data_IF_910386976457
#
_entry.id   IF_910386976457
#
_cell.length_a   1.000
_cell.length_b   1.000
_cell.length_c   1.000
_cell.angle_alpha   90.00
_cell.angle_beta   90.00
_cell.angle_gamma   90.00
#
_symmetry.space_group_name_H-M   'P 1'
#
loop_
_entity.id
_entity.type
_entity.pdbx_description
1 polymer ?
#
# COMPACT_ATOMS: atom_id res chain seq x y z
N UNK A 1 -20.08 0.03 7.58
CA UNK A 1 -19.44 -1.60 6.98
C UNK A 1 -17.96 -0.71 6.94
N UNK A 2 -17.78 -2.35 6.65
CA UNK A 2 -16.02 -2.80 5.95
C UNK A 2 -16.34 -3.85 4.66
N UNK A 3 -16.13 -3.13 3.74
CA UNK A 3 -15.53 -3.70 2.67
C UNK A 3 -13.75 -3.90 2.24
N UNK A 4 -13.36 -5.21 1.44
CA UNK A 4 -12.48 -5.08 1.86
C UNK A 4 -11.74 -5.93 0.07
N UNK A 5 -10.77 -5.40 -0.83
CA UNK A 5 -10.54 -5.70 -2.17
C UNK A 5 -8.95 -6.34 -1.72
N UNK A 6 -8.19 -6.26 -3.20
CA UNK A 6 -7.17 -6.71 -3.87
C UNK A 6 -6.37 -5.41 -4.68
N UNK A 7 -5.39 -5.69 -4.95
CA UNK A 7 -4.69 -4.85 -5.52
C UNK A 7 -4.95 -4.11 -6.68
N UNK A 8 -4.87 -2.51 -6.34
CA UNK A 8 -5.81 -1.71 -7.13
C UNK A 8 -4.93 -1.25 -8.60
N UNK A 9 -3.36 -1.11 -8.67
CA UNK A 9 -2.28 -0.60 -9.18
C UNK A 9 -2.56 0.49 -9.74
N UNK A 10 -3.17 1.21 -9.21
CA UNK A 10 -3.89 2.90 -10.16
C UNK A 10 -4.80 2.22 -10.40
N UNK A 11 -5.61 1.69 -10.98
CA UNK A 11 -6.87 1.56 -11.19
C UNK A 11 -7.91 1.30 -10.33
N UNK A 12 -8.55 2.30 -10.32
CA UNK A 12 -10.04 2.54 -9.09
C UNK A 12 -11.68 2.14 -10.07
N UNK A 13 -11.01 1.93 -11.19
CA UNK A 13 -12.52 2.17 -11.76
C UNK A 13 -13.73 1.15 -11.08
N UNK A 14 -13.27 0.18 -10.24
CA UNK A 14 -13.90 -0.86 -9.30
C UNK A 14 -15.22 0.15 -8.26
N UNK A 15 -14.29 1.73 -8.23
CA UNK A 15 -14.73 2.15 -7.15
C UNK A 15 -16.08 3.65 -7.67
N UNK A 16 -15.81 3.23 -9.22
CA UNK A 16 -16.79 4.01 -9.53
C UNK A 16 -18.48 3.26 -9.34
N UNK A 17 -19.65 3.93 -9.85
CA UNK A 17 -21.04 3.16 -8.93
C UNK A 17 -21.21 2.50 -10.05
N UNK A 18 -20.95 2.16 -11.00
CA UNK A 18 -21.23 1.12 -12.06
C UNK A 18 -20.81 0.00 -11.57
N UNK A 19 -19.89 -0.47 -10.82
CA UNK A 19 -19.02 -1.60 -10.50
C UNK A 19 -19.05 -1.72 -8.99
N UNK A 20 -19.51 -0.92 -8.60
CA UNK A 20 -20.01 -0.55 -6.64
C UNK A 20 -21.09 -0.08 -6.45
N UNK A 21 -22.21 -0.73 -6.52
CA UNK A 21 -23.68 0.05 -6.65
C UNK A 21 -23.77 0.00 -4.95
N UNK A 22 -23.37 -0.27 -4.32
CA UNK A 22 -23.81 -0.58 -2.47
C UNK A 22 -23.18 0.76 -2.05
N UNK A 23 -22.17 1.43 -2.84
CA UNK A 23 -21.31 2.65 -1.70
C UNK A 23 -22.95 3.73 -2.27
N UNK A 24 -23.85 4.08 -2.93
CA UNK A 24 -24.55 4.69 -2.64
C UNK A 24 -25.14 4.52 -1.50
N UNK A 25 -25.18 3.90 -0.39
CA UNK A 25 -25.82 4.27 0.86
C UNK A 25 -24.63 4.30 1.97
N UNK A 26 -23.71 4.27 1.56
CA UNK A 26 -22.14 4.59 2.30
C UNK A 26 -22.12 5.73 2.71
N UNK A 27 -21.23 5.90 3.70
CA UNK A 27 -20.81 7.54 4.80
C UNK A 27 -19.27 7.42 4.90
N UNK A 28 -18.47 8.61 4.91
CA UNK A 28 -17.20 8.61 5.37
C UNK A 28 -16.91 7.67 6.71
N UNK A 29 -17.99 7.20 7.50
CA UNK A 29 -17.82 6.34 8.79
C UNK A 29 -17.23 4.96 8.05
N UNK A 30 -17.83 4.60 6.92
CA UNK A 30 -18.07 3.21 6.27
C UNK A 30 -16.99 3.41 5.31
N UNK A 31 -15.84 2.03 5.57
CA UNK A 31 -14.46 1.58 5.14
C UNK A 31 -14.17 0.77 4.26
N UNK A 32 -13.62 1.49 3.09
CA UNK A 32 -13.22 0.30 1.79
C UNK A 32 -11.62 0.19 2.01
N UNK A 33 -11.26 -1.00 2.71
CA UNK A 33 -9.62 -1.57 2.75
C UNK A 33 -9.31 -2.10 1.22
N UNK A 34 -7.87 -1.78 0.99
CA UNK A 34 -7.54 -2.41 -0.60
C UNK A 34 -6.36 -3.49 0.53
N UNK A 35 -5.92 -4.32 0.09
CA UNK A 35 -4.88 -5.09 0.76
C UNK A 35 -4.06 -5.00 -0.03
N UNK A 36 -3.06 -4.42 -0.43
CA UNK A 36 -1.56 -3.58 -1.18
C UNK A 36 -2.05 -2.83 -2.66
N UNK A 37 -0.43 -2.64 -2.78
CA UNK A 37 -0.72 -2.53 -4.13
C UNK A 37 -1.84 -1.53 -4.89
N UNK A 38 -1.71 -0.77 -4.19
CA UNK A 38 -2.26 0.63 -3.89
C UNK A 38 -2.36 1.31 -5.42
N UNK A 39 -1.14 1.80 -5.70
CA UNK A 39 -0.36 2.73 -6.59
C UNK A 39 -1.28 3.88 -7.12
N UNK A 40 -2.01 4.42 -5.75
CA UNK A 40 -2.55 5.71 -6.04
C UNK A 40 -1.33 7.11 -5.54
N UNK A 41 -0.43 6.56 -4.99
CA UNK A 41 0.71 7.53 -4.49
C UNK A 41 1.80 6.80 -5.18
N UNK A 42 2.12 7.74 -6.12
CA UNK A 42 3.20 7.27 -7.36
C UNK A 42 4.37 8.13 -7.76
N UNK A 43 4.08 9.15 -7.69
CA UNK A 43 4.81 10.22 -8.15
C UNK A 43 5.52 10.83 -7.20
N UNK A 44 4.82 11.12 -6.15
CA UNK A 44 4.35 11.96 -4.78
C UNK A 44 4.62 13.22 -5.09
N UNK A 45 4.21 13.49 -6.52
CA UNK A 45 3.79 15.23 -6.63
C UNK A 45 2.29 15.30 -7.11
N UNK A 46 2.15 16.70 -7.70
CA UNK A 46 0.96 17.07 -8.28
C UNK A 46 0.58 16.28 -9.38
N UNK A 47 0.91 15.22 -9.96
CA UNK A 47 0.73 14.33 -10.85
C UNK A 47 -0.40 13.22 -9.84
N UNK A 48 0.04 13.19 -9.05
CA UNK A 48 -0.91 11.89 -8.02
C UNK A 48 -2.44 13.30 -7.52
N UNK A 49 -2.30 13.97 -7.71
CA UNK A 49 -3.30 14.73 -6.93
C UNK A 49 -4.74 15.19 -7.56
N UNK A 50 -4.98 14.35 -9.14
CA UNK A 50 -6.06 13.83 -9.50
C UNK A 50 -6.92 13.20 -9.12
N UNK A 51 -6.17 12.17 -9.37
CA UNK A 51 -6.34 10.55 -8.84
C UNK A 51 -6.90 10.70 -7.51
N UNK A 52 -5.73 11.17 -6.25
CA UNK A 52 -6.27 11.04 -4.87
C UNK A 52 -7.93 12.22 -4.73
N UNK A 53 -7.68 13.47 -5.52
CA UNK A 53 -8.77 13.73 -4.66
C UNK A 53 -10.16 13.81 -5.24
N UNK A 54 -10.10 12.63 -6.60
CA UNK A 54 -10.81 12.00 -7.09
C UNK A 54 -11.39 10.66 -6.05
N UNK A 55 -10.54 10.17 -4.94
CA UNK A 55 -10.43 8.70 -3.70
C UNK A 55 -10.85 9.93 -3.03
N UNK A 56 -10.62 11.22 -2.71
CA UNK A 56 -11.04 11.49 -1.41
C UNK A 56 -13.02 12.29 -1.68
N UNK A 57 -13.31 12.11 -3.11
CA UNK A 57 -14.78 12.88 -3.12
C UNK A 57 -15.49 11.20 -2.84
N UNK A 58 -15.14 9.71 -2.85
CA UNK A 58 -15.87 8.73 -2.82
C UNK A 58 -16.78 8.78 -1.45
N UNK A 59 -17.71 8.48 -1.25
CA UNK A 59 -18.55 8.51 -0.08
C UNK A 59 -18.24 7.88 1.29
N UNK A 60 -16.94 6.81 1.04
CA UNK A 60 -16.44 6.45 2.05
C UNK A 60 -15.27 7.02 2.03
N UNK A 61 -14.56 6.28 3.47
CA UNK A 61 -13.30 6.09 4.03
C UNK A 61 -12.27 5.16 3.54
N UNK A 62 -11.46 5.18 2.04
CA UNK A 62 -10.36 4.65 1.48
C UNK A 62 -9.74 4.61 2.47
N UNK A 63 -9.23 2.96 2.80
CA UNK A 63 -8.04 2.82 3.65
C UNK A 63 -7.13 1.64 2.65
N UNK A 64 -5.70 1.59 2.96
CA UNK A 64 -4.97 0.79 2.18
C UNK A 64 -3.73 -0.16 3.45
N UNK A 65 -3.31 -1.07 2.87
CA UNK A 65 -1.91 -1.42 3.24
C UNK A 65 -0.98 -1.35 2.31
N UNK A 66 0.19 -1.38 2.32
CA UNK A 66 1.42 -1.56 1.26
C UNK A 66 1.47 -2.63 0.54
N UNK A 67 1.38 -3.19 -0.35
CA UNK A 67 2.41 -4.14 -1.04
C UNK A 67 3.42 -3.86 -1.44
N UNK A 68 4.00 -4.49 -2.54
CA UNK A 68 5.20 -4.48 -3.34
C UNK A 68 5.83 -3.22 -4.18
N UNK A 69 4.49 -2.94 -4.62
CA UNK A 69 4.39 -2.16 -5.88
C UNK A 69 3.84 -0.45 -5.21
N UNK A 70 4.62 -0.33 -4.40
CA UNK A 70 4.46 1.44 -3.96
C UNK A 70 5.21 2.43 -3.83
N UNK A 71 5.38 3.48 -3.93
CA UNK A 71 6.55 4.80 -3.75
C UNK A 71 6.83 4.59 -1.96
N UNK A 72 7.46 3.77 -1.36
CA UNK A 72 7.59 3.97 -0.02
C UNK A 72 8.22 5.70 0.47
N UNK A 73 9.24 6.03 -0.50
CA UNK A 73 9.45 7.28 -0.83
C UNK A 73 8.43 8.57 -0.21
N UNK A 74 7.74 7.98 -1.13
CA UNK A 74 6.26 9.60 -1.37
C UNK A 74 5.56 9.13 -0.01
N UNK A 75 5.24 7.65 0.39
CA UNK A 75 4.47 7.24 1.11
C UNK A 75 4.96 7.88 2.42
N UNK A 76 6.59 7.92 2.94
CA UNK A 76 6.96 8.33 4.00
C UNK A 76 6.88 10.44 4.46
N UNK A 77 6.24 10.68 3.19
CA UNK A 77 6.21 12.17 3.73
C UNK A 77 5.30 12.42 3.62
N UNK A 78 3.93 11.90 3.84
CA UNK A 78 2.52 12.17 4.46
C UNK A 78 2.97 12.27 5.68
N UNK A 79 1.65 13.23 6.46
CA UNK A 79 1.93 13.48 7.81
C UNK A 79 1.38 11.82 8.19
N UNK A 80 2.09 11.48 9.53
CA UNK A 80 1.38 10.51 10.51
C UNK A 80 0.00 10.98 11.45
N UNK A 81 -0.84 10.13 11.35
CA UNK A 81 -2.02 10.72 12.27
C UNK A 81 -2.57 9.24 12.73
N UNK A 82 -3.12 9.16 14.33
CA UNK A 82 -3.77 8.16 14.86
C UNK A 82 -5.24 8.38 14.14
N UNK A 83 -5.97 7.24 14.01
CA UNK A 83 -6.83 7.15 12.93
C UNK A 83 -7.35 5.37 13.70
N UNK A 84 -8.79 5.25 14.32
CA UNK A 84 -9.69 4.56 15.00
C UNK A 84 -8.29 3.43 15.55
N UNK A 85 -7.11 4.13 16.81
CA UNK A 85 -6.57 2.82 17.42
C UNK A 85 -5.40 2.47 17.11
N UNK A 86 -4.94 3.17 15.50
CA UNK A 86 -3.69 2.49 15.10
C UNK A 86 -3.52 4.30 14.13
N UNK A 87 -1.94 3.94 13.59
CA UNK A 87 -1.08 5.08 13.07
C UNK A 87 -1.62 4.59 11.77
N UNK A 88 -1.52 6.51 11.18
CA UNK A 88 -2.04 5.74 9.05
C UNK A 88 -1.03 7.16 8.94
N UNK A 89 -0.68 7.14 7.29
CA UNK A 89 -0.13 8.24 6.73
C UNK A 89 -1.48 8.62 5.92
N UNK A 90 -1.58 10.10 6.09
CA UNK A 90 -2.79 10.76 5.68
C UNK A 90 -2.19 11.61 4.51
N UNK A 91 -2.89 10.21 3.48
CA UNK A 91 -2.83 10.86 1.93
C UNK A 91 -4.14 12.32 1.59
N UNK A 92 -4.46 12.02 2.07
CA UNK A 92 -5.86 12.98 2.06
C UNK A 92 -6.96 12.41 3.57
N UNK A 93 -7.58 13.10 4.37
CA UNK A 93 -8.48 13.05 4.98
C UNK A 93 -9.47 12.15 5.11
N UNK A 94 -9.76 11.34 4.28
CA UNK A 94 -10.81 9.97 3.57
C UNK A 94 -9.68 9.09 2.55
N UNK A 95 -8.33 9.43 2.50
CA UNK A 95 -7.66 8.30 1.53
C UNK A 95 -6.23 8.18 2.79
N UNK A 96 -6.57 6.87 3.72
CA UNK A 96 -5.18 6.50 4.51
C UNK A 96 -4.62 5.27 4.40
N UNK A 97 -3.38 5.37 4.34
CA UNK A 97 -2.65 4.53 4.19
C UNK A 97 -2.02 3.92 5.99
N UNK A 98 -2.74 2.26 6.16
CA UNK A 98 -2.74 1.86 7.45
C UNK A 98 -1.15 1.13 7.49
N UNK A 99 -0.56 1.92 8.46
CA UNK A 99 1.19 1.12 8.97
C UNK A 99 0.82 0.15 9.28
N UNK A 100 1.98 -0.31 9.10
CA UNK A 100 2.59 -1.63 9.18
C UNK A 100 2.47 -1.97 11.35
N UNK A 101 2.19 -3.17 11.43
CA UNK A 101 1.99 -3.57 12.56
C UNK A 101 1.09 -3.05 13.68
N UNK A 102 0.46 -1.81 13.25
CA UNK A 102 -0.84 -1.70 13.64
C UNK A 102 -2.34 -2.55 14.10
N UNK A 103 -2.38 -2.02 15.26
CA UNK A 103 -4.07 -2.50 15.21
C UNK A 103 -5.56 -1.24 14.91
N UNK A 104 -6.19 -1.62 14.20
CA UNK A 104 -7.59 -0.72 14.08
C UNK A 104 -8.82 -1.22 14.82
N UNK A 105 -9.76 -0.05 15.48
CA UNK A 105 -10.43 -1.00 16.00
C UNK A 105 -12.10 -0.34 14.93
N UNK A 106 -12.33 -0.96 14.32
CA UNK A 106 -13.19 -1.25 13.25
C UNK A 106 -14.61 -1.78 13.63
N UNK A 107 -15.55 -0.87 13.24
CA UNK A 107 -16.99 -1.92 13.96
C UNK A 107 -17.06 -2.41 14.97
N UNK A 108 -15.94 -2.78 16.13
CA UNK A 108 -16.03 -3.01 17.41
C UNK A 108 -15.16 -4.72 17.00
N UNK A 109 -14.65 -4.68 15.83
CA UNK A 109 -13.79 -5.62 15.45
C UNK A 109 -12.07 -5.00 15.45
N UNK A 110 -10.98 -5.55 15.45
CA UNK A 110 -10.04 -5.82 15.48
C UNK A 110 -9.24 -6.06 14.10
N UNK A 111 -8.47 -5.37 13.37
CA UNK A 111 -8.08 -5.24 12.45
C UNK A 111 -6.60 -5.14 12.16
N UNK A 112 -5.28 -6.22 12.69
CA UNK A 112 -4.29 -6.21 12.19
C UNK A 112 -3.92 -5.86 10.73
N UNK A 113 -2.72 -5.15 10.56
CA UNK A 113 -2.67 -4.57 9.34
C UNK A 113 -0.54 -4.76 9.55
N UNK A 114 0.15 -5.66 8.30
CA UNK A 114 1.13 -6.08 8.25
C UNK A 114 1.21 -6.34 6.16
N UNK A 115 1.37 -4.88 5.89
CA UNK A 115 1.68 -5.18 4.32
C UNK A 115 2.89 -4.93 4.04
N UNK A 116 3.07 -5.35 2.72
CA UNK A 116 4.27 -5.27 1.74
C UNK A 116 4.82 -6.95 1.22
N UNK A 117 5.38 -7.54 0.83
CA UNK A 117 5.82 -8.85 -0.42
C UNK A 117 6.96 -8.11 -0.90
N UNK A 118 7.56 -9.44 -1.11
CA UNK A 118 8.79 -9.64 -1.76
C UNK A 118 9.06 -9.46 -3.19
N UNK A 119 9.03 -8.52 -4.26
CA UNK A 119 8.89 -8.69 -5.70
C UNK A 119 9.56 -9.84 -6.37
N UNK A 120 8.84 -10.45 -7.16
CA UNK A 120 9.31 -11.46 -8.06
C UNK A 120 9.84 -10.99 -8.89
N UNK A 121 9.63 -10.05 -9.47
CA UNK A 121 10.15 -9.78 -11.55
C UNK A 121 11.36 -9.01 -10.91
N UNK A 122 12.74 -9.63 -10.41
CA UNK A 122 14.14 -8.93 -10.29
C UNK A 122 14.87 -10.08 -10.03
N UNK A 123 14.49 -10.97 -10.96
CA UNK A 123 15.39 -11.66 -11.45
C UNK A 123 16.99 -11.53 -12.05
N UNK A 124 16.63 -10.75 -12.73
CA UNK A 124 17.88 -9.65 -13.42
C UNK A 124 19.00 -8.37 -12.64
N UNK A 125 17.90 -8.16 -11.46
CA UNK A 125 18.45 -7.60 -10.45
C UNK A 125 17.95 -6.20 -10.05
N UNK A 126 18.25 -5.68 -8.77
CA UNK A 126 17.92 -3.69 -9.20
C UNK A 126 19.20 -3.07 -9.06
N UNK A 127 18.74 -1.93 -10.14
CA UNK A 127 20.24 -1.40 -10.54
C UNK A 127 19.61 -0.55 -9.47
N UNK A 128 21.12 0.10 -9.17
CA UNK A 128 21.01 1.66 -8.48
C UNK A 128 21.61 2.56 -9.42
N UNK A 129 20.70 3.67 -9.44
CA UNK A 129 20.75 5.05 -10.36
C UNK A 129 22.08 5.75 -9.96
N UNK A 130 23.19 5.98 -8.75
CA UNK A 130 24.08 6.24 -9.03
C UNK A 130 25.25 5.24 -9.25
N UNK A 131 25.50 3.80 -9.58
CA UNK A 131 26.16 3.55 -9.84
C UNK A 131 26.90 3.46 -10.97
N UNK A 132 28.41 3.29 -11.39
CA UNK A 132 29.04 3.82 -12.02
C UNK A 132 28.79 3.19 -13.34
N UNK A 133 28.17 2.13 -13.14
CA UNK A 133 27.98 1.25 -14.60
C UNK A 133 26.44 1.12 -14.70
N UNK A 134 25.54 1.88 -14.10
CA UNK A 134 24.10 2.07 -14.25
C UNK A 134 23.63 2.17 -15.70
N UNK A 135 23.62 2.88 -16.33
CA UNK A 135 23.59 2.81 -18.07
C UNK A 135 23.85 2.12 -18.62
N UNK A 136 24.96 1.25 -18.48
CA UNK A 136 25.84 0.66 -19.41
C UNK A 136 24.70 -1.02 -19.05
N UNK A 137 24.21 -1.45 -17.64
CA UNK A 137 23.50 -2.37 -17.18
C UNK A 137 22.06 -1.96 -17.84
N UNK A 138 21.59 -0.71 -17.31
CA UNK A 138 20.11 -0.73 -17.86
C UNK A 138 19.90 -1.11 -19.48
N UNK A 139 20.78 -0.28 -20.05
CA UNK A 139 20.93 -0.72 -22.11
C UNK A 139 21.18 -1.87 -22.42
N UNK A 140 21.53 -3.07 -21.41
CA UNK A 140 22.09 -4.18 -21.89
C UNK A 140 20.64 -5.35 -21.07
N UNK A 141 20.39 -4.90 -20.18
CA UNK A 141 18.44 -5.42 -19.77
C UNK A 141 17.74 -4.83 -20.58
N UNK A 142 17.71 -3.67 -21.14
CA UNK A 142 16.38 -3.25 -22.00
C UNK A 142 16.69 -4.05 -23.18
N UNK A 143 17.90 -4.83 -23.37
CA UNK A 143 18.15 -5.42 -25.13
C UNK A 143 17.82 -7.36 -24.86
N UNK A 144 17.56 -7.63 -23.80
CA UNK A 144 17.27 -8.65 -23.02
C UNK A 144 15.63 -8.97 -23.43
N UNK A 145 15.22 -10.08 -24.00
CA UNK A 145 13.92 -9.87 -24.26
C UNK A 145 13.31 -10.84 -23.16
N UNK A 146 12.21 -9.98 -22.00
CA UNK A 146 11.62 -10.09 -20.99
C UNK A 146 12.80 -10.22 -19.77
N UNK A 147 13.27 -9.06 -19.82
CA UNK A 147 14.20 -8.77 -18.70
C UNK A 147 13.20 -8.39 -17.87
N UNK A 148 13.83 -8.78 -16.17
CA UNK A 148 13.05 -8.78 -14.76
C UNK A 148 13.50 -7.90 -14.25
N UNK A 149 13.87 -6.59 -14.12
CA UNK A 149 14.62 -6.11 -13.29
C UNK A 149 13.85 -4.73 -12.91
N UNK A 150 14.55 -4.14 -11.93
CA UNK A 150 13.61 -3.11 -11.24
C UNK A 150 15.36 -1.97 -11.22
N UNK A 151 14.51 -0.48 -10.93
CA UNK A 151 15.62 0.22 -10.48
C UNK A 151 15.33 1.06 -9.24
N UNK A 152 16.11 1.39 -7.95
CA UNK A 152 16.06 1.54 -6.54
C UNK A 152 15.32 3.16 -6.42
N UNK A 153 14.80 3.33 -6.00
CA UNK A 153 14.25 4.84 -5.38
C UNK A 153 13.23 4.75 -6.55
N UNK A 154 13.16 4.20 -7.88
CA UNK A 154 12.27 4.55 -9.28
C UNK A 154 11.01 3.41 -9.37
N UNK A 155 11.27 2.38 -9.12
CA UNK A 155 10.56 1.03 -9.35
C UNK A 155 10.62 0.71 -8.62
N UNK A 156 11.37 0.70 -7.32
CA UNK A 156 11.31 -1.09 -6.36
C UNK A 156 12.59 0.23 -5.28
N UNK A 157 11.53 -0.60 -3.84
CA UNK A 157 11.86 0.09 -2.89
C UNK A 157 12.19 -1.21 -2.05
N UNK A 158 13.54 -1.06 -1.25
CA UNK A 158 13.67 -2.02 0.09
C UNK A 158 12.62 -1.94 1.02
N UNK A 159 12.13 -1.22 1.11
CA UNK A 159 10.72 -1.17 2.15
C UNK A 159 9.29 -1.83 1.77
N UNK A 160 9.52 -2.41 0.45
CA UNK A 160 8.61 -3.54 0.30
C UNK A 160 8.61 -4.60 1.32
N UNK A 161 9.61 -4.95 2.33
CA UNK A 161 9.66 -5.59 3.13
C UNK A 161 9.71 -4.64 4.49
N UNK A 162 8.83 -5.47 5.47
CA UNK A 162 8.86 -5.10 6.68
C UNK A 162 10.21 -5.43 7.50
N UNK A 163 10.59 -3.78 8.19
CA UNK A 163 11.74 -3.68 8.86
C UNK A 163 11.79 -4.23 10.29
N UNK A 164 12.82 -4.51 11.43
CA UNK A 164 12.71 -5.59 12.16
C UNK A 164 12.18 -3.85 13.18
N UNK A 165 11.97 -2.82 12.75
CA UNK A 165 11.33 -1.94 13.87
C UNK A 165 9.81 -2.26 13.61
N UNK A 166 9.22 -2.61 12.38
CA UNK A 166 8.01 -2.94 12.04
C UNK A 166 7.51 -4.04 12.53
N UNK A 167 8.29 -4.86 12.51
CA UNK A 167 7.99 -6.10 13.41
C UNK A 167 7.79 -6.11 15.06
N UNK A 168 8.92 -5.19 15.44
CA UNK A 168 9.08 -4.96 17.10
C UNK A 168 7.75 -4.06 17.26
N UNK A 169 7.28 -2.91 16.91
CA UNK A 169 6.00 -2.37 16.43
C UNK A 169 4.70 -3.46 16.47
N UNK A 170 4.96 -3.97 15.70
CA UNK A 170 3.83 -5.91 15.30
C UNK A 170 3.58 -6.10 16.45
N UNK A 171 4.93 -6.74 17.01
CA UNK A 171 4.59 -7.42 18.18
C UNK A 171 4.27 -6.41 19.47
N UNK A 172 4.61 -5.30 20.10
CA UNK A 172 3.99 -4.60 20.86
C UNK A 172 2.80 -4.29 20.99
N UNK A 173 2.27 -3.74 19.41
CA UNK A 173 0.44 -3.50 19.47
C UNK A 173 -0.19 -4.99 19.89
N UNK A 174 0.48 -6.47 19.05
CA UNK A 174 -0.56 -7.84 19.60
C UNK A 174 -0.43 -8.38 20.84
N UNK A 175 0.64 -7.83 21.58
CA UNK A 175 1.12 -7.77 22.95
C UNK A 175 -0.31 -6.62 24.24
N UNK A 176 -0.78 -6.01 23.44
CA UNK A 176 -1.53 -4.99 24.11
C UNK A 176 -2.70 -5.53 23.83
N UNK A 177 -3.31 -6.45 23.37
CA UNK A 177 -4.83 -7.53 22.95
C UNK A 177 -4.59 -8.59 23.33
N UNK A 178 -3.23 -9.09 23.61
CA UNK A 178 -3.39 -10.70 24.19
C UNK A 178 -2.80 -11.35 22.75
N UNK A 179 -2.35 -10.71 21.76
CA UNK A 179 -2.35 -11.23 20.13
C UNK A 179 -3.79 -12.20 19.88
N UNK A 180 -5.07 -11.28 20.35
CA UNK A 180 -6.26 -11.46 19.62
C UNK A 180 -7.07 -10.15 19.10
N UNK A 181 -6.53 -10.61 17.36
CA UNK A 181 -7.19 -9.86 16.69
C UNK A 181 -8.68 -10.65 15.95
N UNK A 182 -9.67 -9.76 15.68
CA UNK A 182 -10.36 -10.68 14.36
C UNK A 182 -10.23 -10.66 13.06
N UNK A 183 -9.26 -9.90 12.61
CA UNK A 183 -8.63 -9.86 10.94
C UNK A 183 -7.49 -9.52 10.59
N UNK A 184 -6.60 -10.38 9.98
CA UNK A 184 -5.62 -10.04 9.88
C UNK A 184 -5.72 -9.59 8.14
N UNK A 185 -4.96 -8.04 8.12
CA UNK A 185 -4.74 -7.63 6.29
C UNK A 185 -3.91 -7.76 6.06
N UNK A 186 -3.08 -8.41 4.96
CA UNK A 186 -1.65 -8.41 4.32
C UNK A 186 -1.92 -8.29 2.96
N UNK A 187 -0.57 -8.37 2.40
CA UNK A 187 -0.54 -8.50 1.16
C UNK A 187 0.66 -9.79 0.68
N UNK A 188 0.30 -10.04 -0.01
CA UNK A 188 1.16 -11.09 -0.47
C UNK A 188 1.44 -11.06 -2.41
N UNK A 189 2.17 -11.34 -2.58
CA UNK A 189 2.50 -11.30 -4.72
C UNK A 189 2.25 -12.42 -4.75
N UNK A 190 1.16 -12.75 -5.33
CA UNK A 190 0.83 -14.70 -6.01
C UNK A 190 1.72 -14.51 -7.20
N UNK A 191 2.91 -15.33 -7.01
CA UNK A 191 3.44 -16.10 -8.56
C UNK A 191 2.47 -17.62 -8.72
N UNK A 192 2.09 -16.65 -9.80
CA UNK A 192 1.16 -18.22 -10.50
C UNK A 192 1.98 -19.29 -10.27
N UNK A 193 1.42 -20.32 -9.45
CA UNK A 193 1.02 -21.75 -9.62
C UNK A 193 1.40 -22.16 -10.45
#
# INVERSE_FOLDING_TARGET
>A
MIYVTGDTHGNFRRFQPEYFPEQAGMTKNDVVIIAGDFGGVWFGDSRDDETLDWLERLPFTLAFVCGNHENYDALARYPVAEWRSGKVHCVRPHVLHLMRGQIFELEGHRFFTMGGAKSHDIEDGILEPDAPDFERRLMMLQRKPRARYRINHISWWAQELPSDGEYAEARRSLDTVGWQVDYIITHLSLIHI
#
